data_IF_003253945923
#
_entry.id   IF_003253945923
#
_cell.length_a   1.000
_cell.length_b   1.000
_cell.length_c   1.000
_cell.angle_alpha   90.00
_cell.angle_beta   90.00
_cell.angle_gamma   90.00
#
_symmetry.space_group_name_H-M   'P 1'
#
loop_
_entity.id
_entity.type
_entity.pdbx_description
1 polymer ?
#
# COMPACT_ATOMS: atom_id res chain seq x y z
N UNK A 1 -2.81 0.24 0.43
CA UNK A 1 -3.21 1.88 0.47
C UNK A 1 -3.42 1.93 -0.76
N UNK A 2 -4.07 2.39 -1.42
CA UNK A 2 -4.06 3.20 -3.10
C UNK A 2 -4.70 4.61 -2.99
N UNK A 3 -3.98 5.30 -2.96
CA UNK A 3 -4.24 7.08 -3.06
C UNK A 3 -3.20 8.16 -4.08
N UNK A 4 -3.92 8.64 -4.64
CA UNK A 4 -3.79 9.77 -5.96
C UNK A 4 -3.43 10.96 -4.58
N UNK A 5 -2.46 11.56 -5.33
CA UNK A 5 -1.82 12.31 -4.58
C UNK A 5 -1.34 13.57 -5.65
N UNK A 6 -1.90 14.79 -5.27
CA UNK A 6 -1.68 15.77 -6.20
C UNK A 6 -1.15 17.03 -5.72
N UNK A 7 0.14 17.51 -5.33
CA UNK A 7 1.36 18.16 -4.91
C UNK A 7 1.11 19.46 -5.29
N UNK A 8 0.49 20.14 -5.01
CA UNK A 8 0.60 21.65 -5.76
C UNK A 8 1.74 22.75 -4.85
N UNK A 9 1.79 23.92 -5.70
CA UNK A 9 2.74 24.54 -4.95
C UNK A 9 2.65 24.98 -3.56
N UNK A 10 3.54 25.77 -3.25
CA UNK A 10 3.46 26.09 -1.62
C UNK A 10 2.75 25.10 -0.54
N UNK A 11 2.51 23.83 -1.31
CA UNK A 11 1.89 22.96 -0.31
C UNK A 11 2.94 22.09 1.06
N UNK A 12 4.21 22.43 0.48
CA UNK A 12 5.10 21.91 1.39
C UNK A 12 5.53 20.70 0.92
N UNK A 13 6.80 20.33 1.14
CA UNK A 13 7.74 18.79 1.09
C UNK A 13 7.19 18.35 1.72
N UNK A 14 7.35 16.79 1.38
CA UNK A 14 7.07 15.71 2.37
C UNK A 14 8.98 15.86 2.96
N UNK A 15 9.01 15.56 4.18
CA UNK A 15 10.28 15.16 4.50
C UNK A 15 10.87 13.80 4.66
N UNK A 16 12.29 13.89 4.58
CA UNK A 16 12.48 12.52 4.30
C UNK A 16 12.09 11.18 5.53
N UNK A 17 11.13 10.03 5.24
CA UNK A 17 10.57 8.93 5.97
C UNK A 17 10.32 7.75 5.51
N UNK A 18 9.89 6.82 5.88
CA UNK A 18 10.07 5.52 5.83
C UNK A 18 8.24 4.87 5.85
N UNK A 19 7.93 4.46 5.06
CA UNK A 19 6.34 4.42 4.83
C UNK A 19 5.89 3.55 6.09
N UNK A 20 7.25 2.20 6.21
CA UNK A 20 6.31 1.25 6.89
C UNK A 20 6.77 1.76 8.55
N UNK A 21 7.29 3.26 8.84
CA UNK A 21 7.03 3.46 10.46
C UNK A 21 5.68 2.96 11.09
N UNK A 22 4.62 3.13 10.47
CA UNK A 22 3.39 3.03 10.76
C UNK A 22 2.95 1.40 11.59
N UNK A 23 4.12 0.39 10.86
CA UNK A 23 4.05 -0.87 11.72
C UNK A 23 4.73 -0.91 12.92
N UNK A 24 5.07 0.02 13.11
CA UNK A 24 5.76 0.00 14.68
C UNK A 24 7.46 -0.50 14.34
N UNK A 25 7.95 -1.38 13.35
CA UNK A 25 9.19 -2.16 13.59
C UNK A 25 10.19 -1.62 13.78
N UNK A 26 11.19 -2.04 14.29
CA UNK A 26 12.64 -1.47 14.44
C UNK A 26 13.80 -2.03 13.31
N UNK A 27 14.29 -1.46 12.70
CA UNK A 27 14.87 -1.57 11.48
C UNK A 27 16.55 -1.70 12.12
N UNK A 28 17.32 -2.54 11.21
CA UNK A 28 17.03 -3.29 10.28
C UNK A 28 16.30 -4.56 10.50
N UNK A 29 15.08 -5.27 10.42
CA UNK A 29 14.07 -6.28 10.79
C UNK A 29 14.38 -7.52 10.21
N UNK A 30 15.75 -8.20 10.29
CA UNK A 30 16.05 -9.64 9.67
C UNK A 30 16.19 -9.53 8.54
N UNK A 31 16.04 -8.71 7.32
CA UNK A 31 15.43 -8.91 6.09
C UNK A 31 14.44 -8.92 5.49
N UNK A 32 13.20 -8.59 6.84
CA UNK A 32 11.71 -8.90 6.69
C UNK A 32 11.31 -7.48 6.10
N UNK A 33 10.31 -7.10 5.02
CA UNK A 33 9.91 -5.54 4.95
C UNK A 33 8.32 -6.05 4.64
N UNK A 34 7.81 -4.74 5.70
CA UNK A 34 6.23 -5.01 5.87
C UNK A 34 5.75 -4.55 4.70
N UNK A 35 6.50 -3.56 3.64
CA UNK A 35 5.40 -3.24 2.73
C UNK A 35 6.93 -3.19 1.11
N UNK A 36 5.99 -3.08 0.01
CA UNK A 36 5.98 -2.30 -1.33
C UNK A 36 6.03 -1.75 -1.50
N UNK A 37 6.29 -0.49 -2.03
CA UNK A 37 5.53 0.72 -2.19
C UNK A 37 5.55 0.98 -3.93
N UNK A 38 4.80 1.05 -4.57
CA UNK A 38 4.57 1.82 -5.61
C UNK A 38 4.27 3.20 -6.36
N UNK A 39 4.85 4.21 -6.80
CA UNK A 39 4.45 5.51 -7.26
C UNK A 39 4.49 5.29 -8.82
N UNK A 40 3.03 5.58 -9.30
CA UNK A 40 2.92 5.61 -10.33
C UNK A 40 3.17 7.07 -11.00
N UNK A 41 3.50 7.78 -12.00
CA UNK A 41 3.74 9.10 -12.65
C UNK A 41 2.67 9.41 -13.15
N UNK A 42 1.18 10.16 -12.67
CA UNK A 42 0.23 10.53 -13.52
C UNK A 42 0.28 11.50 -14.48
N UNK A 43 1.60 12.37 -13.67
CA UNK A 43 2.17 13.85 -14.98
C UNK A 43 3.48 12.85 -14.42
N UNK A 44 3.91 14.42 -15.70
CA UNK A 44 5.76 13.70 -15.66
C UNK A 44 6.90 14.34 -14.32
N UNK A 45 7.32 13.51 -14.05
CA UNK A 45 8.20 13.41 -12.67
C UNK A 45 9.86 13.97 -12.83
N UNK A 46 10.20 15.58 -12.77
CA UNK A 46 11.10 16.10 -13.17
C UNK A 46 12.37 16.55 -11.44
N UNK A 47 13.14 16.88 -11.81
CA UNK A 47 13.79 17.34 -10.78
C UNK A 47 12.80 19.25 -10.33
N UNK A 48 12.86 19.59 -11.37
CA UNK A 48 12.01 20.18 -11.30
C UNK A 48 10.54 20.46 -10.58
N UNK A 49 9.60 19.74 -11.32
CA UNK A 49 7.93 19.46 -10.61
C UNK A 49 7.94 18.69 -9.37
N UNK A 50 9.06 18.35 -8.35
CA UNK A 50 9.18 17.72 -6.92
C UNK A 50 8.99 16.17 -7.43
N UNK A 51 10.13 15.29 -8.50
CA UNK A 51 10.40 13.88 -8.28
C UNK A 51 10.45 13.25 -6.96
N UNK A 52 10.25 12.33 -6.60
CA UNK A 52 9.85 11.74 -5.15
C UNK A 52 11.53 11.43 -5.38
N UNK A 53 12.41 11.70 -4.05
CA UNK A 53 13.52 11.65 -3.37
C UNK A 53 13.46 10.49 -3.19
N UNK A 54 14.33 9.65 -3.28
CA UNK A 54 14.89 7.95 -2.51
C UNK A 54 16.30 8.42 -1.76
N UNK A 55 16.53 7.47 -0.98
CA UNK A 55 17.85 7.25 -0.78
C UNK A 55 18.59 5.74 -1.13
N UNK A 56 19.08 5.83 -2.07
CA UNK A 56 19.22 4.16 -2.33
C UNK A 56 19.88 3.16 -1.05
N UNK A 57 19.68 1.76 -0.99
CA UNK A 57 20.39 1.23 -0.10
C UNK A 57 19.92 1.56 1.43
N UNK A 58 19.15 2.49 1.87
CA UNK A 58 18.70 3.23 3.26
C UNK A 58 17.82 2.75 3.74
N UNK A 59 16.86 0.89 3.43
CA UNK A 59 16.23 0.15 3.64
C UNK A 59 17.07 -0.96 4.74
N UNK A 60 18.63 -1.15 4.46
CA UNK A 60 19.50 -1.54 5.21
C UNK A 60 20.17 -0.65 6.89
N UNK A 61 19.25 0.38 6.52
CA UNK A 61 20.07 1.50 7.89
C UNK A 61 19.21 1.34 9.40
N UNK A 62 20.00 0.91 10.50
CA UNK A 62 19.25 0.64 11.63
C UNK A 62 18.28 2.61 11.61
N UNK A 63 17.42 2.72 13.34
CA UNK A 63 16.98 3.69 13.38
C UNK A 63 16.97 4.48 13.94
N UNK A 64 18.89 4.67 14.14
CA UNK A 64 19.81 5.60 15.10
C UNK A 64 20.34 6.71 14.04
N UNK A 65 20.50 6.03 12.78
CA UNK A 65 20.93 6.89 11.55
C UNK A 65 20.16 8.20 11.27
N UNK A 66 20.52 9.49 10.85
CA UNK A 66 19.55 10.01 10.51
C UNK A 66 19.62 10.40 8.87
N UNK A 67 18.76 10.56 7.80
CA UNK A 67 19.06 10.40 6.59
C UNK A 67 19.31 12.05 5.99
N UNK A 68 19.79 12.54 5.49
CA UNK A 68 20.64 13.82 4.92
C UNK A 68 19.70 14.26 3.46
N UNK A 69 19.71 15.07 3.03
CA UNK A 69 19.41 15.52 1.78
C UNK A 69 19.87 15.18 0.44
N UNK A 70 21.44 15.43 0.53
CA UNK A 70 22.42 15.29 -0.07
C UNK A 70 22.42 13.56 -0.47
N UNK A 71 22.48 12.95 0.05
CA UNK A 71 21.81 11.72 0.20
C UNK A 71 20.92 10.95 -0.94
N UNK A 72 20.11 11.97 -1.68
CA UNK A 72 18.84 11.75 -2.32
C UNK A 72 19.01 11.42 -3.58
N UNK A 73 18.62 10.72 -4.63
CA UNK A 73 18.41 10.70 -5.99
C UNK A 73 17.19 11.30 -6.17
N UNK A 74 16.87 11.82 -7.08
CA UNK A 74 15.28 12.01 -8.33
C UNK A 74 15.39 11.40 -8.75
N UNK A 75 14.01 10.45 -8.25
CA UNK A 75 13.61 9.10 -9.39
C UNK A 75 12.47 9.85 -10.38
N UNK A 76 13.39 10.76 -11.80
CA UNK A 76 12.62 11.26 -12.68
C UNK A 76 11.71 9.91 -13.53
N UNK A 77 10.88 10.71 -14.18
CA UNK A 77 10.05 9.76 -14.45
C UNK A 77 8.60 10.18 -15.61
N UNK A 78 8.65 9.00 -16.54
CA UNK A 78 7.52 10.03 -17.35
C UNK A 78 6.58 9.29 -17.30
N UNK A 79 5.37 9.97 -17.80
CA UNK A 79 3.82 9.40 -17.32
C UNK A 79 4.20 8.27 -17.84
N UNK A 80 3.24 7.40 -16.20
CA UNK A 80 3.31 5.86 -16.51
C UNK A 80 4.25 5.21 -16.46
N UNK A 81 5.67 5.66 -16.10
CA UNK A 81 6.67 5.09 -15.36
C UNK A 81 6.64 4.78 -13.76
N UNK A 82 6.67 4.04 -13.20
CA UNK A 82 6.64 3.54 -11.67
C UNK A 82 7.57 3.54 -11.43
N UNK A 83 7.89 3.88 -10.23
CA UNK A 83 9.22 3.72 -8.67
C UNK A 83 8.94 2.55 -8.08
N UNK A 84 9.35 1.88 -7.64
CA UNK A 84 9.64 0.93 -6.88
C UNK A 84 9.99 0.53 -5.92
N UNK A 85 9.92 1.05 -4.23
CA UNK A 85 10.75 0.61 -3.61
C UNK A 85 10.35 -0.15 -1.98
N UNK A 86 11.06 -0.39 -1.59
CA UNK A 86 10.73 -1.01 -0.09
C UNK A 86 10.16 0.14 1.19
N UNK A 87 9.72 -0.30 1.82
CA UNK A 87 8.43 0.53 2.76
C UNK A 87 9.62 1.34 3.67
N UNK A 88 11.36 0.18 3.96
CA UNK A 88 11.89 0.98 5.20
C UNK A 88 13.15 1.57 4.02
N UNK A 89 12.63 1.64 2.89
CA UNK A 89 13.56 3.16 1.93
C UNK A 89 13.37 4.74 2.58
N UNK A 90 14.13 5.20 2.82
CA UNK A 90 13.87 6.48 3.21
C UNK A 90 13.59 7.24 1.64
N UNK A 91 12.59 7.96 1.87
CA UNK A 91 12.08 8.77 0.67
C UNK A 91 11.44 9.73 1.23
N UNK A 92 11.57 11.07 0.08
CA UNK A 92 10.26 12.40 0.27
C UNK A 92 10.40 12.99 -1.14
N UNK A 93 9.53 14.26 -0.56
CA UNK A 93 9.46 15.32 -2.29
C UNK A 93 10.55 16.61 -2.11
N UNK A 94 10.56 17.18 -3.38
CA UNK A 94 10.98 18.09 -2.93
C UNK A 94 9.98 18.78 -3.48
N UNK A 95 10.18 20.52 -3.07
CA UNK A 95 9.07 21.62 -3.09
C UNK A 95 9.35 22.05 -5.00
N UNK A 96 8.06 22.05 -5.38
CA UNK A 96 7.69 22.47 -6.97
C UNK A 96 6.89 24.27 -7.40
N UNK A 97 7.07 24.38 -8.64
CA UNK A 97 6.29 25.59 -8.28
C UNK A 97 5.14 25.17 -9.54
N UNK A 98 5.18 23.57 -9.86
CA UNK A 98 3.88 23.29 -10.75
C UNK A 98 3.29 22.00 -10.33
N UNK A 99 1.91 21.68 -10.46
CA UNK A 99 1.44 20.56 -9.78
C UNK A 99 1.97 19.56 -10.17
N UNK A 100 1.86 18.17 -9.56
CA UNK A 100 2.55 17.51 -9.50
C UNK A 100 1.37 15.82 -9.22
N UNK A 101 0.85 15.07 -9.91
CA UNK A 101 0.18 14.21 -9.82
C UNK A 101 0.74 12.58 -9.43
N UNK A 102 0.58 11.87 -8.18
CA UNK A 102 0.90 10.35 -8.89
C UNK A 102 -0.14 9.84 -8.04
N UNK A 103 0.15 8.38 -8.80
CA UNK A 103 -0.76 7.59 -7.74
C UNK A 103 -0.31 6.69 -7.09
N UNK A 104 0.16 6.91 -5.24
CA UNK A 104 0.91 5.17 -4.76
C UNK A 104 -0.02 4.30 -4.34
N UNK A 105 0.38 2.97 -4.47
CA UNK A 105 -0.23 1.75 -3.88
C UNK A 105 0.73 1.14 -3.07
N UNK A 106 -0.07 0.46 -2.00
CA UNK A 106 1.11 0.11 -0.85
C UNK A 106 0.69 -1.43 -0.73
N UNK A 107 1.72 -2.37 -1.36
CA UNK A 107 1.54 -3.90 -1.05
C UNK A 107 1.92 -4.14 -0.11
N UNK A 108 1.40 -4.67 1.30
CA UNK A 108 1.51 -4.91 2.39
C UNK A 108 1.59 -6.51 3.20
N UNK A 109 2.76 -6.99 3.56
CA UNK A 109 2.30 -8.57 4.28
C UNK A 109 1.24 -8.58 4.78
N UNK A 110 0.72 -9.93 4.43
CA UNK A 110 -0.66 -10.04 4.28
C UNK A 110 -1.28 -10.44 5.67
N UNK A 111 -0.52 -10.85 6.87
CA UNK A 111 -0.25 -10.26 8.41
C UNK A 111 -0.48 -9.27 8.74
N UNK A 112 -0.18 -8.34 8.47
CA UNK A 112 -0.47 -6.97 8.42
C UNK A 112 -1.94 -6.39 8.45
N UNK A 113 -2.36 -6.10 9.56
CA UNK A 113 -3.56 -4.81 9.08
C UNK A 113 -3.43 -3.88 7.94
N UNK A 114 -4.17 -3.79 7.50
CA UNK A 114 -4.23 -2.87 5.71
C UNK A 114 -3.88 -1.53 6.62
N UNK A 115 -3.63 -0.32 5.65
CA UNK A 115 -4.00 1.23 6.19
C UNK A 115 -4.93 1.92 6.22
N UNK A 116 -6.00 1.12 4.46
CA UNK A 116 -7.32 1.57 4.18
C UNK A 116 -8.42 -0.02 4.15
N UNK A 117 -9.47 -0.36 4.92
CA UNK A 117 -10.19 -1.43 5.89
C UNK A 117 -10.68 -1.58 4.00
N UNK A 118 -10.52 -2.50 3.24
CA UNK A 118 -11.19 -3.03 2.28
C UNK A 118 -12.16 -3.34 1.85
N UNK A 119 -12.15 -4.54 3.50
CA UNK A 119 -13.59 -5.53 3.43
C UNK A 119 -14.94 -4.61 3.87
N UNK A 120 -14.80 -3.16 4.23
CA UNK A 120 -15.61 -2.35 4.46
C UNK A 120 -15.95 -0.92 3.29
N UNK A 121 -14.87 -0.96 3.00
CA UNK A 121 -14.90 0.48 1.55
C UNK A 121 -15.37 -0.12 0.27
N UNK A 122 -15.42 -1.50 -0.07
CA UNK A 122 -15.65 -1.60 -1.92
C UNK A 122 -16.74 -2.90 -1.61
N UNK A 123 -17.62 -2.25 -2.30
CA UNK A 123 -19.09 -3.19 -2.74
C UNK A 123 -18.42 -4.36 -3.10
N UNK A 124 -19.48 -5.15 -2.45
CA UNK A 124 -19.42 -6.89 -2.97
C UNK A 124 -19.52 -7.43 -4.47
N UNK A 125 -20.57 -6.25 -4.97
CA UNK A 125 -20.76 -6.45 -6.76
C UNK A 125 -19.58 -5.78 -7.43
N UNK A 126 -18.95 -5.00 -7.08
CA UNK A 126 -17.69 -4.23 -7.43
C UNK A 126 -16.65 -5.46 -7.36
N UNK A 127 -16.20 -5.78 -6.23
CA UNK A 127 -15.26 -7.08 -5.71
C UNK A 127 -15.28 -8.08 -6.63
N UNK A 128 -16.59 -8.72 -6.66
CA UNK A 128 -17.19 -10.00 -7.96
C UNK A 128 -16.80 -9.51 -9.41
N UNK A 129 -16.63 -8.44 -9.81
CA UNK A 129 -16.11 -8.12 -10.68
C UNK A 129 -14.80 -7.77 -11.44
N UNK A 130 -13.75 -7.99 -10.36
CA UNK A 130 -12.18 -7.88 -10.44
C UNK A 130 -12.32 -9.28 -10.99
N UNK A 131 -10.63 -9.70 -11.28
CA UNK A 131 -9.51 -10.29 -11.47
C UNK A 131 -9.29 -11.42 -9.83
N UNK A 132 -9.78 -12.30 -9.28
CA UNK A 132 -9.62 -13.19 -8.47
C UNK A 132 -7.93 -13.05 -8.25
N UNK A 133 -7.16 -12.70 -8.81
CA UNK A 133 -5.88 -12.13 -7.86
C UNK A 133 -5.78 -11.01 -7.23
N UNK A 134 -6.45 -9.82 -7.79
CA UNK A 134 -6.83 -8.85 -7.06
C UNK A 134 -8.18 -8.91 -6.09
N UNK A 135 -8.91 -10.00 -6.40
CA UNK A 135 -9.84 -10.12 -4.85
C UNK A 135 -8.53 -10.49 -3.99
N UNK A 136 -8.18 -11.43 -3.72
CA UNK A 136 -6.99 -12.07 -3.14
C UNK A 136 -6.17 -10.59 -2.42
N UNK A 137 -5.38 -10.11 -3.00
CA UNK A 137 -4.58 -8.69 -3.19
C UNK A 137 -5.24 -7.67 -2.42
N UNK A 138 -6.64 -7.66 -2.50
CA UNK A 138 -7.83 -6.45 -1.31
C UNK A 138 -8.39 -7.62 -0.34
N UNK A 139 -7.50 -8.58 0.15
CA UNK A 139 -7.28 -9.52 0.89
C UNK A 139 -8.91 -10.48 1.83
N UNK A 140 -9.22 -10.51 0.47
CA UNK A 140 -10.09 -11.66 0.01
C UNK A 140 -9.09 -13.28 0.17
N UNK A 141 -8.87 -13.22 0.99
CA UNK A 141 -7.77 -14.97 1.26
C UNK A 141 -7.31 -15.31 2.41
N UNK A 142 -7.30 -16.25 2.78
CA UNK A 142 -6.72 -16.35 4.02
C UNK A 142 -5.22 -17.32 3.43
N UNK A 143 -3.66 -16.61 4.76
CA UNK A 143 -2.50 -17.12 4.17
C UNK A 143 -2.30 -18.42 4.89
N UNK A 144 -1.41 -18.95 4.04
CA UNK A 144 -0.92 -20.19 4.92
C UNK A 144 -0.75 -20.56 5.87
N UNK A 145 -0.21 -18.80 7.08
CA UNK A 145 -0.05 -18.88 8.25
C UNK A 145 -1.14 -18.84 9.60
N UNK A 146 -2.69 -18.88 8.52
CA UNK A 146 -3.55 -19.12 9.00
C UNK A 146 -4.37 -17.76 9.79
N UNK A 147 -3.58 -16.73 9.05
CA UNK A 147 -4.30 -15.49 9.37
C UNK A 147 -5.41 -14.92 8.02
N UNK A 148 -6.09 -14.30 8.49
CA UNK A 148 -7.33 -13.95 7.42
C UNK A 148 -8.44 -14.85 6.99
N UNK A 149 -8.68 -16.04 7.81
CA UNK A 149 -9.79 -16.60 7.45
C UNK A 149 -10.75 -16.10 8.07
N UNK A 150 -12.11 -16.72 7.59
CA UNK A 150 -13.51 -16.43 8.33
C UNK A 150 -14.12 -17.96 8.35
N UNK A 151 -14.76 -17.74 10.04
CA UNK A 151 -15.37 -19.40 10.48
C UNK A 151 -16.36 -19.62 9.87
N UNK A 152 -16.51 -20.69 8.97
CA UNK A 152 -18.30 -21.54 8.14
C UNK A 152 -17.94 -22.89 9.14
N UNK A 153 -18.89 -23.04 9.75
CA UNK A 153 -19.53 -23.98 10.13
C UNK A 153 -18.90 -25.57 10.91
N UNK A 154 -17.87 -24.28 12.24
CA UNK A 154 -16.93 -24.88 12.38
C UNK A 154 -14.92 -25.13 12.40
N UNK A 155 -15.32 -24.82 10.44
CA UNK A 155 -13.97 -24.76 9.71
C UNK A 155 -13.30 -23.47 9.70
N UNK A 156 -12.38 -23.03 9.72
CA UNK A 156 -11.57 -22.04 8.92
C UNK A 156 -11.41 -21.92 7.40
N UNK A 157 -12.22 -20.95 6.64
CA UNK A 157 -12.19 -21.10 5.51
C UNK A 157 -11.41 -19.91 4.62
N UNK A 158 -11.12 -19.60 3.49
CA UNK A 158 -10.82 -18.29 3.25
C UNK A 158 -11.89 -17.45 2.45
N UNK A 159 -11.81 -16.42 2.71
CA UNK A 159 -13.21 -15.31 2.82
C UNK A 159 -13.32 -15.47 1.31
N UNK A 160 -12.28 -15.62 0.09
CA UNK A 160 -12.69 -15.73 -1.06
C UNK A 160 -14.30 -16.48 -1.47
N UNK A 161 -13.96 -17.78 -1.01
CA UNK A 161 -15.12 -18.89 -0.65
C UNK A 161 -16.77 -18.13 -0.48
N UNK A 162 -16.42 -16.76 0.33
CA UNK A 162 -18.09 -16.49 0.41
C UNK A 162 -18.00 -15.17 -0.32
N UNK A 163 -17.21 -14.71 -1.16
CA UNK A 163 -17.32 -13.97 -2.34
C UNK A 163 -17.73 -14.47 -3.31
N UNK A 164 -17.28 -15.60 -3.67
CA UNK A 164 -18.06 -16.33 -4.67
C UNK A 164 -19.68 -16.92 -4.77
N UNK A 165 -20.17 -16.64 -3.82
CA UNK A 165 -21.59 -17.30 -2.90
C UNK A 165 -22.52 -16.34 -3.38
N UNK A 166 -23.57 -16.76 -4.15
CA UNK A 166 -24.78 -16.03 -4.89
C UNK A 166 -25.35 -14.65 -4.07
N UNK A 167 -25.41 -15.12 -2.54
CA UNK A 167 -25.75 -14.16 -1.60
C UNK A 167 -24.64 -14.22 -0.56
N UNK A 168 -23.62 -13.16 -1.06
CA UNK A 168 -22.36 -12.30 -0.22
C UNK A 168 -23.00 -12.11 1.48
N UNK A 169 -23.69 -11.38 1.51
CA UNK A 169 -23.88 -11.18 2.80
C UNK A 169 -24.86 -12.42 3.73
N UNK A 170 -25.51 -13.10 3.52
CA UNK A 170 -25.82 -14.08 3.81
C UNK A 170 -25.10 -15.46 4.54
N UNK A 171 -24.00 -15.66 3.28
CA UNK A 171 -23.00 -16.60 3.47
C UNK A 171 -22.09 -16.32 4.47
N UNK A 172 -22.04 -14.48 4.88
CA UNK A 172 -20.86 -13.84 5.89
C UNK A 172 -21.98 -14.22 7.07
N UNK A 173 -23.35 -14.31 6.96
CA UNK A 173 -23.76 -14.15 8.16
C UNK A 173 -24.65 -12.83 8.63
N UNK A 174 -24.30 -11.40 8.08
CA UNK A 174 -24.04 -10.38 8.08
C UNK A 174 -26.32 -10.30 8.10
N UNK A 175 -26.88 -11.14 7.25
CA UNK A 175 -28.06 -10.89 7.19
C UNK A 175 -28.75 -12.35 8.00
N UNK A 176 -29.47 -12.32 8.87
CA UNK A 176 -30.01 -13.07 9.59
C UNK A 176 -30.87 -13.90 8.86
N UNK A 177 -31.51 -15.38 9.09
CA UNK A 177 -32.85 -15.59 8.03
C UNK A 177 -34.10 -15.34 9.03
N UNK A 178 -34.99 -14.98 8.38
CA UNK A 178 -36.23 -14.96 9.17
C UNK A 178 -36.28 -16.48 9.52
N UNK A 179 -36.03 -16.53 10.91
CA UNK A 179 -36.61 -18.11 11.55
C UNK A 179 -38.00 -17.39 12.22
#
# INVERSE_FOLDING_TARGET
MTQAIEIHPGQGKQPLHRDDTRFLWRHPNYACEARLQIMLAMTEFTQETGATKVIPGSHKWDDERRPEPEETVDAVMAVGSALLFIGSTYHGTNSSDKPRLGLTMGIDQGCIRQEENQYLSIPFDVLKGLPEEVQRLLGWDAGENFMGWVEQGGKMVSPITHLQSDDVPRSLGLIGGMH
#
